data_IF_389460827550
#
_entry.id   IF_389460827550
#
_cell.length_a   1.000
_cell.length_b   1.000
_cell.length_c   1.000
_cell.angle_alpha   90.00
_cell.angle_beta   90.00
_cell.angle_gamma   90.00
#
_symmetry.space_group_name_H-M   'P 1'
#
loop_
_entity.id
_entity.type
_entity.pdbx_description
1 polymer ?
#
# COMPACT_ATOMS: atom_id res chain seq x y z
N UNK A 1 20.76 17.89 -35.30
CA UNK A 1 20.90 16.76 -35.32
C UNK A 1 20.05 16.09 -36.82
N UNK A 2 20.63 15.77 -37.62
CA UNK A 2 19.44 14.85 -38.86
C UNK A 2 18.93 13.95 -38.41
N UNK A 3 18.10 13.71 -38.09
CA UNK A 3 17.01 12.47 -37.92
C UNK A 3 17.42 11.75 -39.61
N UNK A 4 18.15 10.53 -39.65
CA UNK A 4 18.18 9.55 -40.95
C UNK A 4 16.92 9.24 -41.26
N UNK A 5 16.76 9.27 -42.81
CA UNK A 5 15.15 8.89 -43.40
C UNK A 5 14.62 7.57 -42.78
N UNK A 6 15.42 6.75 -42.54
CA UNK A 6 14.78 5.25 -41.65
C UNK A 6 14.71 5.77 -40.43
N UNK A 7 15.01 6.82 -39.71
CA UNK A 7 14.14 7.11 -38.11
C UNK A 7 12.80 7.71 -38.21
N UNK A 8 12.94 8.84 -39.80
CA UNK A 8 11.48 9.38 -39.80
C UNK A 8 10.37 8.52 -40.15
N UNK A 9 10.95 7.22 -40.99
CA UNK A 9 9.87 6.55 -41.60
C UNK A 9 9.51 5.78 -40.21
N UNK A 10 10.17 5.44 -39.07
CA UNK A 10 9.38 4.65 -37.82
C UNK A 10 8.42 5.74 -36.99
N UNK A 11 8.66 7.38 -37.15
CA UNK A 11 7.61 8.36 -36.48
C UNK A 11 6.25 8.75 -37.31
N UNK A 12 6.66 7.94 -38.87
CA UNK A 12 5.36 8.55 -39.65
C UNK A 12 4.26 8.34 -39.70
N UNK A 13 3.30 8.43 -39.66
CA UNK A 13 1.91 7.69 -40.02
C UNK A 13 1.27 8.41 -41.50
N UNK A 14 1.19 6.85 -42.01
CA UNK A 14 0.68 7.25 -43.60
C UNK A 14 -0.44 5.88 -44.21
N UNK A 15 -0.84 5.97 -45.07
CA UNK A 15 -1.75 5.73 -45.61
C UNK A 15 -2.12 4.00 -45.76
N UNK A 16 -0.95 3.44 -46.00
CA UNK A 16 -0.14 2.27 -46.76
C UNK A 16 1.01 1.32 -45.43
N UNK A 17 1.06 2.35 -44.49
CA UNK A 17 2.37 1.36 -43.75
C UNK A 17 2.63 2.22 -42.66
N UNK A 18 1.93 2.34 -41.24
CA UNK A 18 1.82 3.13 -39.95
C UNK A 18 3.51 2.16 -39.43
N UNK A 19 4.56 3.24 -39.01
CA UNK A 19 6.05 3.00 -38.42
C UNK A 19 5.38 2.50 -37.12
N UNK A 20 6.40 2.17 -36.54
CA UNK A 20 6.34 1.58 -35.58
C UNK A 20 6.51 2.22 -34.52
N UNK A 21 6.55 3.02 -34.39
CA UNK A 21 6.56 3.98 -32.84
C UNK A 21 5.38 4.63 -32.97
N UNK A 22 4.98 5.44 -34.69
CA UNK A 22 4.07 6.06 -34.89
C UNK A 22 2.75 5.68 -34.64
N UNK A 23 2.34 4.41 -34.23
CA UNK A 23 1.18 2.95 -34.00
C UNK A 23 0.96 3.61 -32.70
N UNK A 24 1.83 3.45 -31.52
CA UNK A 24 1.75 3.61 -30.16
C UNK A 24 1.65 5.19 -29.45
N UNK A 25 1.72 6.72 -30.96
CA UNK A 25 1.61 7.50 -30.47
C UNK A 25 0.36 8.01 -31.04
N UNK A 26 -0.81 7.39 -31.68
CA UNK A 26 -2.30 7.93 -32.04
C UNK A 26 -2.76 8.61 -31.20
N UNK A 27 -3.60 8.91 -31.43
CA UNK A 27 -4.90 10.27 -30.55
C UNK A 27 -5.49 8.80 -29.73
N UNK A 28 -5.68 7.84 -30.42
CA UNK A 28 -6.90 6.96 -29.73
C UNK A 28 -5.57 5.78 -28.63
N UNK A 29 -4.54 5.87 -29.50
CA UNK A 29 -3.81 4.57 -27.90
C UNK A 29 -3.21 5.59 -26.77
N UNK A 30 -3.27 6.79 -26.88
CA UNK A 30 -3.15 7.91 -26.21
C UNK A 30 -4.44 8.25 -24.97
N UNK A 31 -5.57 7.93 -25.52
CA UNK A 31 -7.02 8.31 -24.67
C UNK A 31 -7.26 7.17 -23.97
N UNK A 32 -6.52 5.76 -24.97
CA UNK A 32 -7.05 4.30 -23.91
C UNK A 32 -5.71 4.29 -22.93
N UNK A 33 -4.67 4.50 -22.86
CA UNK A 33 -3.73 5.07 -22.14
C UNK A 33 -3.96 5.76 -20.71
N UNK A 34 -4.57 7.23 -21.45
CA UNK A 34 -5.47 8.22 -20.08
C UNK A 34 -6.51 7.63 -19.42
N UNK A 35 -7.56 6.69 -20.12
CA UNK A 35 -8.43 6.06 -19.52
C UNK A 35 -8.33 4.59 -18.60
N UNK A 36 -7.35 4.01 -19.18
CA UNK A 36 -6.43 2.77 -18.22
C UNK A 36 -6.03 3.66 -17.09
N UNK A 37 -5.05 4.74 -16.94
CA UNK A 37 -4.31 5.20 -15.82
C UNK A 37 -5.36 5.95 -14.97
N UNK A 38 -6.72 6.07 -15.11
CA UNK A 38 -7.80 6.50 -14.79
C UNK A 38 -8.13 5.86 -13.68
N UNK A 39 -8.47 4.67 -14.07
CA UNK A 39 -8.94 3.55 -13.52
C UNK A 39 -8.10 2.95 -12.69
N UNK A 40 -6.32 3.01 -12.71
CA UNK A 40 -5.65 2.44 -12.20
C UNK A 40 -5.35 3.62 -11.05
N UNK A 41 -5.61 4.67 -11.04
CA UNK A 41 -5.70 5.96 -9.88
C UNK A 41 -7.06 5.58 -9.04
N UNK A 42 -8.11 5.17 -9.79
CA UNK A 42 -9.57 5.21 -9.14
C UNK A 42 -9.17 3.96 -8.07
N UNK A 43 -8.62 2.97 -8.40
CA UNK A 43 -8.43 1.78 -7.65
C UNK A 43 -7.26 1.78 -6.35
N UNK A 44 -6.00 2.94 -6.88
CA UNK A 44 -5.18 2.95 -6.03
C UNK A 44 -5.72 3.45 -5.15
N UNK A 45 -6.98 4.34 -5.19
CA UNK A 45 -7.21 5.45 -4.25
C UNK A 45 -8.35 4.71 -3.27
N UNK A 46 -9.34 4.02 -3.76
CA UNK A 46 -10.05 3.08 -3.09
C UNK A 46 -9.06 2.20 -1.68
N UNK A 47 -8.13 1.77 -2.46
CA UNK A 47 -6.82 1.15 -1.42
C UNK A 47 -6.73 1.59 -0.40
N UNK A 48 -6.23 3.04 -0.91
CA UNK A 48 -5.79 4.36 0.46
C UNK A 48 -7.06 4.32 0.99
N UNK A 49 -8.15 4.37 0.86
CA UNK A 49 -9.32 4.71 1.83
C UNK A 49 -10.15 3.60 2.65
N UNK A 50 -9.21 2.34 1.70
CA UNK A 50 -9.52 1.20 2.54
C UNK A 50 -8.55 0.93 3.93
N UNK A 51 -7.24 1.26 3.64
CA UNK A 51 -6.47 1.43 4.14
C UNK A 51 -6.22 1.86 5.72
N UNK A 52 -6.88 3.46 5.57
CA UNK A 52 -7.19 4.31 6.44
C UNK A 52 -8.46 4.27 7.02
N UNK A 53 -9.16 3.32 6.64
CA UNK A 53 -10.33 2.86 7.38
C UNK A 53 -9.64 1.79 8.50
N UNK A 54 -8.81 0.88 7.94
CA UNK A 54 -8.05 -0.21 8.91
C UNK A 54 -7.68 0.72 10.03
N UNK A 55 -6.50 1.29 9.69
CA UNK A 55 -5.90 1.92 10.53
C UNK A 55 -6.70 3.02 11.98
N UNK A 56 -7.70 3.41 11.23
CA UNK A 56 -8.83 4.49 12.47
C UNK A 56 -9.22 3.06 13.48
N UNK A 57 -9.50 2.09 12.90
CA UNK A 57 -10.29 0.95 13.11
C UNK A 57 -8.83 0.58 13.93
N UNK A 58 -7.84 0.46 13.74
CA UNK A 58 -6.34 -0.04 14.95
C UNK A 58 -6.44 1.33 15.95
N UNK A 59 -6.22 2.04 15.64
CA UNK A 59 -6.34 3.09 16.64
C UNK A 59 -7.13 3.31 17.59
N UNK A 60 -8.23 2.90 17.39
CA UNK A 60 -9.49 3.00 18.24
C UNK A 60 -9.44 1.93 19.58
N UNK A 61 -9.28 0.71 18.56
CA UNK A 61 -8.99 -0.55 19.18
C UNK A 61 -7.58 -0.71 20.29
N UNK A 62 -6.86 0.04 19.84
CA UNK A 62 -5.42 0.54 20.86
C UNK A 62 -5.59 1.59 21.70
N UNK A 63 -6.91 2.09 21.90
CA UNK A 63 -7.10 3.23 22.72
C UNK A 63 -8.02 2.72 23.91
N UNK A 64 -8.02 1.25 23.62
CA UNK A 64 -9.46 0.26 24.41
C UNK A 64 -8.47 -0.01 25.88
N UNK A 65 -7.31 -0.60 25.13
CA UNK A 65 -6.12 -1.11 26.10
C UNK A 65 -5.46 -0.27 27.27
N UNK A 66 -5.36 -0.63 28.04
CA UNK A 66 -4.26 0.52 28.95
C UNK A 66 -3.49 0.04 29.50
N UNK A 67 -2.11 0.96 29.64
CA UNK A 67 -0.86 0.55 29.97
C UNK A 67 0.08 -0.27 29.57
N UNK A 68 0.67 -0.97 29.78
CA UNK A 68 1.30 -2.25 28.84
C UNK A 68 0.94 -2.46 27.99
N UNK A 69 -0.35 -2.59 27.84
CA UNK A 69 -1.07 -3.61 26.40
C UNK A 69 -1.19 -2.54 25.81
N UNK A 70 -1.08 -1.46 26.03
CA UNK A 70 -1.82 -0.26 24.98
C UNK A 70 0.01 0.30 24.04
N UNK A 71 0.77 0.20 24.70
CA UNK A 71 2.05 -0.23 24.50
C UNK A 71 2.98 -0.72 23.57
N UNK A 72 2.56 -1.97 24.12
CA UNK A 72 2.58 -3.02 23.22
C UNK A 72 2.49 -2.91 21.84
N UNK A 73 0.67 -2.61 21.61
CA UNK A 73 0.10 -2.43 20.50
C UNK A 73 0.82 -1.18 19.72
N UNK A 74 1.03 -0.27 20.48
CA UNK A 74 1.40 1.12 20.03
C UNK A 74 2.52 0.90 19.02
N UNK A 75 3.66 0.48 19.49
CA UNK A 75 4.91 0.44 19.38
C UNK A 75 4.94 -0.87 18.10
N UNK A 76 4.03 -2.24 18.45
CA UNK A 76 3.86 -2.94 17.29
C UNK A 76 3.35 -2.75 16.04
N UNK A 77 2.33 -1.65 15.99
CA UNK A 77 1.51 -1.39 14.65
C UNK A 77 1.54 -0.02 14.26
N UNK A 78 1.99 0.76 15.42
CA UNK A 78 2.12 2.09 14.88
C UNK A 78 3.81 2.59 14.55
N UNK A 79 4.92 1.96 15.36
CA UNK A 79 5.58 2.27 15.10
C UNK A 79 6.34 0.85 14.50
N UNK A 80 6.13 -0.01 13.98
CA UNK A 80 7.16 -1.19 13.74
C UNK A 80 7.84 -1.96 13.97
N UNK A 81 8.07 -2.06 15.41
CA UNK A 81 8.63 -2.48 16.00
C UNK A 81 9.09 -4.35 16.11
N UNK A 82 9.53 -5.04 16.16
CA UNK A 82 9.54 -6.18 16.30
C UNK A 82 9.49 -6.73 18.12
N UNK A 83 9.09 -7.64 18.82
CA UNK A 83 8.50 -8.19 19.69
C UNK A 83 9.75 -7.99 21.32
N UNK A 84 11.13 -8.16 20.07
CA UNK A 84 12.13 -8.46 20.80
C UNK A 84 12.23 -6.90 21.28
N UNK A 85 12.41 -6.40 20.05
CA UNK A 85 12.61 -4.76 20.13
C UNK A 85 11.79 -3.99 21.14
N UNK A 86 10.69 -4.16 21.24
CA UNK A 86 9.38 -3.74 22.42
C UNK A 86 9.71 -4.57 23.61
N UNK A 87 10.45 -5.73 23.94
CA UNK A 87 10.94 -6.09 25.14
C UNK A 87 12.42 -5.47 25.36
N UNK A 88 13.11 -5.21 24.76
CA UNK A 88 14.64 -4.29 24.85
C UNK A 88 13.96 -3.01 25.78
N UNK A 89 13.12 -2.66 24.95
CA UNK A 89 12.84 -1.07 25.14
C UNK A 89 12.24 -0.92 26.78
N UNK A 90 11.19 -1.57 26.88
CA UNK A 90 10.68 -1.71 27.91
C UNK A 90 11.40 -2.57 29.37
N UNK A 91 12.19 -3.34 28.85
CA UNK A 91 13.38 -3.73 29.89
C UNK A 91 12.76 -5.01 30.55
N UNK A 92 11.73 -5.45 29.65
CA UNK A 92 10.85 -6.79 29.88
C UNK A 92 11.81 -8.25 28.69
N UNK A 93 11.20 -9.33 29.60
CA UNK A 93 11.58 -10.46 28.84
C UNK A 93 11.05 -10.79 27.73
N UNK A 94 11.41 -11.04 26.60
CA UNK A 94 10.88 -11.36 24.69
C UNK A 94 9.91 -12.02 25.44
N UNK A 95 9.78 -13.26 26.10
CA UNK A 95 8.73 -14.47 26.82
C UNK A 95 7.62 -13.86 26.91
N UNK A 96 7.50 -12.69 28.08
CA UNK A 96 6.62 -12.14 28.64
C UNK A 96 6.02 -11.14 27.78
N UNK A 97 6.57 -10.22 26.88
CA UNK A 97 6.13 -9.60 25.71
C UNK A 97 5.19 -10.39 24.92
N UNK A 98 5.55 -11.45 24.94
CA UNK A 98 5.25 -12.50 23.58
C UNK A 98 3.55 -13.08 24.15
N UNK A 99 3.47 -13.63 25.09
CA UNK A 99 2.71 -13.86 26.16
C UNK A 99 1.42 -13.39 26.06
N UNK A 100 1.95 -11.72 26.68
CA UNK A 100 1.04 -10.73 27.11
C UNK A 100 0.34 -9.99 25.49
N UNK A 101 1.26 -9.95 24.50
CA UNK A 101 0.99 -10.07 22.88
C UNK A 101 -0.05 -11.26 22.40
N UNK A 102 -0.02 -12.42 22.65
CA UNK A 102 -0.81 -13.31 22.42
C UNK A 102 -2.18 -13.78 23.67
N UNK A 103 -2.10 -12.87 24.34
CA UNK A 103 -3.40 -12.57 25.34
C UNK A 103 -4.09 -11.16 24.93
N UNK A 104 -3.81 -10.28 24.51
CA UNK A 104 -4.06 -9.15 24.16
C UNK A 104 -4.93 -9.40 21.89
N UNK A 105 -4.53 -10.81 21.53
CA UNK A 105 -4.97 -10.70 20.47
C UNK A 105 -5.77 -12.10 20.42
N UNK A 106 -6.24 -12.85 22.00
CA UNK A 106 -7.20 -13.30 22.25
C UNK A 106 -8.20 -12.80 22.22
N UNK A 107 -8.16 -11.30 23.49
CA UNK A 107 -9.41 -10.58 23.79
C UNK A 107 -9.66 -9.80 22.40
N UNK A 108 -8.93 -9.35 21.62
CA UNK A 108 -9.44 -9.06 20.09
C UNK A 108 -10.92 -9.85 19.39
N UNK A 109 -9.65 -10.93 19.10
CA UNK A 109 -10.44 -12.22 18.39
C UNK A 109 -12.00 -12.48 19.48
N UNK A 110 -12.24 -12.77 20.96
CA UNK A 110 -13.36 -12.91 21.29
C UNK A 110 -14.36 -11.80 21.17
N UNK A 111 -13.86 -10.25 20.65
CA UNK A 111 -14.41 -8.87 20.76
C UNK A 111 -15.54 -8.79 19.37
N UNK A 112 -14.29 -9.54 18.67
CA UNK A 112 -15.01 -8.91 17.09
C UNK A 112 -16.35 -10.42 16.83
N UNK A 113 -16.55 -11.80 17.76
CA UNK A 113 -17.62 -12.20 17.52
C UNK A 113 -19.06 -12.50 18.58
N UNK A 114 -18.62 -11.18 18.88
CA UNK A 114 -19.85 -10.64 19.33
C UNK A 114 -20.72 -9.60 18.57
#
# INVERSE_FOLDING_TARGET
MRLNEKELARWSNYSDADGDLAKHQTFLTSLERQARLKEVIKDLNKRIEKLKKEREEIVKMVDKFQGLEQEILKLKYIEGLTLESIAKEKGYGYQYIKNKHAEIMRRIKFSKKV
#
